data_IF_089906149580
#
_entry.id   IF_089906149580
#
_cell.length_a   1.000
_cell.length_b   1.000
_cell.length_c   1.000
_cell.angle_alpha   90.00
_cell.angle_beta   90.00
_cell.angle_gamma   90.00
#
_symmetry.space_group_name_H-M   'P 1'
#
loop_
_entity.id
_entity.type
_entity.pdbx_description
1 polymer ?
#
# COMPACT_ATOMS: atom_id res chain seq x y z
N UNK A 1 6.24 -19.38 10.60
CA UNK A 1 4.99 -18.60 10.07
C UNK A 1 4.39 -17.34 11.58
N UNK A 2 4.33 -16.21 11.37
CA UNK A 2 2.83 -15.89 12.58
C UNK A 2 1.80 -16.11 12.13
N UNK A 3 1.09 -15.94 13.27
CA UNK A 3 -0.39 -16.89 13.63
C UNK A 3 -0.95 -15.49 12.98
N UNK A 4 -1.28 -15.13 11.48
CA UNK A 4 -1.91 -14.20 10.91
C UNK A 4 -3.55 -14.33 11.91
N UNK A 5 -4.07 -15.60 12.44
CA UNK A 5 -5.19 -15.30 12.87
C UNK A 5 -5.69 -14.58 14.40
N UNK A 6 -4.45 -14.28 15.08
CA UNK A 6 -4.63 -13.70 16.29
C UNK A 6 -4.25 -12.20 16.14
N UNK A 7 -3.91 -11.78 14.92
CA UNK A 7 -3.18 -9.62 14.60
C UNK A 7 -5.12 -9.26 14.16
N UNK A 8 -4.88 -8.47 14.85
CA UNK A 8 -6.08 -7.53 15.05
C UNK A 8 -5.61 -5.71 14.99
N UNK A 9 -6.65 -4.92 14.49
CA UNK A 9 -6.09 -3.12 14.25
C UNK A 9 -6.79 -2.98 15.49
N UNK A 10 -5.64 -2.36 16.17
CA UNK A 10 -6.52 -1.36 17.18
C UNK A 10 -6.15 -0.22 17.25
N UNK A 11 -7.36 0.83 17.54
CA UNK A 11 -6.99 2.42 17.22
C UNK A 11 -5.97 3.17 17.58
N UNK A 12 -5.24 3.88 16.89
CA UNK A 12 -4.03 3.99 17.60
C UNK A 12 -4.34 5.99 18.25
N UNK A 13 -4.47 6.64 16.88
CA UNK A 13 -5.42 7.80 16.97
C UNK A 13 -6.26 7.72 16.19
N UNK A 14 -7.24 9.67 16.22
CA UNK A 14 -7.93 9.68 15.13
C UNK A 14 -7.99 11.64 15.48
N UNK A 15 -6.76 12.02 14.47
CA UNK A 15 -7.00 13.96 14.57
C UNK A 15 -6.62 14.11 12.96
N UNK A 16 -7.43 15.54 12.96
CA UNK A 16 -7.17 16.37 11.97
C UNK A 16 -7.47 15.58 10.35
N UNK A 17 -8.81 14.71 10.46
CA UNK A 17 -9.07 13.58 9.64
C UNK A 17 -7.93 12.60 9.42
N UNK A 18 -7.87 12.56 9.84
CA UNK A 18 -6.45 10.86 9.81
C UNK A 18 -6.35 9.97 11.14
N UNK A 19 -7.53 8.67 10.53
CA UNK A 19 -7.60 7.98 11.30
C UNK A 19 -6.39 6.72 11.49
N UNK A 20 -5.64 6.39 12.33
CA UNK A 20 -4.36 5.86 12.44
C UNK A 20 -4.80 4.44 13.63
N UNK A 21 -4.65 3.50 12.71
CA UNK A 21 -4.90 1.99 13.43
C UNK A 21 -3.23 1.55 13.86
N UNK A 22 -2.95 0.29 14.83
CA UNK A 22 -1.79 -0.53 14.97
C UNK A 22 -1.85 -1.66 14.96
N UNK A 23 -1.02 -1.97 14.21
CA UNK A 23 -1.26 -3.86 14.12
C UNK A 23 -0.94 -4.10 15.76
N UNK A 24 -1.70 -5.17 15.97
CA UNK A 24 -1.33 -5.92 17.36
C UNK A 24 -1.77 -7.60 17.80
N UNK A 25 -1.54 -8.25 18.66
CA UNK A 25 -1.98 -9.75 18.63
C UNK A 25 -0.77 -10.39 18.09
N UNK A 26 0.36 -10.25 17.59
CA UNK A 26 1.25 -10.81 17.14
C UNK A 26 2.81 -10.34 17.87
N UNK A 27 3.78 -11.14 17.65
CA UNK A 27 5.11 -10.41 18.75
C UNK A 27 5.78 -10.11 17.16
N UNK A 28 5.69 -8.85 17.26
CA UNK A 28 6.25 -8.37 15.84
C UNK A 28 7.61 -7.61 16.50
N UNK A 29 8.78 -7.72 16.12
CA UNK A 29 9.93 -7.09 16.19
C UNK A 29 10.12 -5.28 15.94
N UNK A 30 8.93 -5.06 15.05
CA UNK A 30 8.82 -4.05 14.33
C UNK A 30 7.59 -3.26 14.52
N UNK A 31 7.51 -2.24 14.42
CA UNK A 31 5.93 -1.38 14.27
C UNK A 31 5.20 -1.08 13.40
N UNK A 32 3.93 -1.65 13.09
CA UNK A 32 2.74 -1.28 11.60
C UNK A 32 1.82 -0.41 12.07
N UNK A 33 1.55 0.45 11.17
CA UNK A 33 0.16 1.32 11.22
C UNK A 33 -0.60 1.13 9.85
N UNK A 34 -1.80 1.15 9.93
CA UNK A 34 -2.30 1.29 9.05
C UNK A 34 -3.35 3.21 8.86
N UNK A 35 -2.99 3.70 8.33
CA UNK A 35 -3.52 5.21 8.49
C UNK A 35 -4.59 5.45 6.92
N UNK A 36 -5.75 6.08 7.21
CA UNK A 36 -6.72 6.65 6.71
C UNK A 36 -6.90 7.86 7.02
N UNK A 37 -7.18 8.59 5.59
CA UNK A 37 -8.20 10.44 4.94
C UNK A 37 -8.18 10.49 3.65
N UNK A 38 -9.06 10.98 3.87
CA UNK A 38 -10.04 11.29 2.93
C UNK A 38 -9.44 11.42 1.29
N UNK A 39 -8.12 12.56 1.04
CA UNK A 39 -7.71 12.09 0.21
C UNK A 39 -6.77 11.00 0.02
N UNK A 40 -6.31 10.25 0.33
CA UNK A 40 -5.71 9.19 0.22
C UNK A 40 -6.57 7.93 -0.14
N UNK A 41 -8.11 8.04 0.67
CA UNK A 41 -9.03 7.01 -0.08
C UNK A 41 -9.17 7.33 -1.27
N UNK A 42 -9.41 9.15 -1.59
CA UNK A 42 -9.98 9.45 -2.76
C UNK A 42 -8.67 8.78 -4.64
N UNK A 43 -7.48 8.66 -3.94
CA UNK A 43 -6.45 8.29 -4.87
C UNK A 43 -6.63 7.11 -5.10
N UNK A 44 -6.97 6.01 -3.63
CA UNK A 44 -7.17 4.13 -3.97
C UNK A 44 -8.15 3.82 -4.43
N UNK A 45 -9.30 4.93 -4.28
CA UNK A 45 -11.11 4.62 -5.19
C UNK A 45 -10.96 4.67 -6.49
N UNK A 46 -9.73 5.93 -7.10
CA UNK A 46 -10.22 6.80 -8.34
C UNK A 46 -8.92 6.87 -9.18
N UNK A 47 -9.17 5.52 -9.75
CA UNK A 47 -7.36 5.45 -11.10
C UNK A 47 -7.23 6.99 -12.01
N UNK A 48 -8.67 7.75 -12.19
CA UNK A 48 -8.64 8.88 -12.77
C UNK A 48 -7.43 10.27 -11.93
N UNK A 49 -6.87 9.99 -10.79
CA UNK A 49 -5.93 10.94 -10.42
C UNK A 49 -5.06 10.61 -11.03
N UNK A 50 -4.51 11.20 -11.47
CA UNK A 50 -2.93 11.04 -11.92
C UNK A 50 -2.58 12.46 -12.08
N UNK A 51 -0.72 12.54 -12.41
CA UNK A 51 0.01 13.34 -12.29
C UNK A 51 0.37 13.57 -10.72
N UNK A 52 0.34 14.73 -10.43
CA UNK A 52 0.98 15.75 -9.51
C UNK A 52 0.02 15.70 -8.28
N UNK A 53 -1.57 15.33 -8.35
CA UNK A 53 -2.44 14.92 -7.48
C UNK A 53 -2.15 13.52 -7.14
N UNK A 54 -1.34 12.67 -7.51
CA UNK A 54 -1.45 11.46 -6.79
C UNK A 54 -0.55 11.52 -5.66
N UNK A 55 0.53 12.98 -6.25
CA UNK A 55 1.74 13.22 -4.61
C UNK A 55 0.57 13.77 -3.79
N UNK A 56 0.32 14.75 -4.08
CA UNK A 56 -1.11 15.83 -3.39
C UNK A 56 -1.77 14.92 -2.51
N UNK A 57 -2.24 13.88 -2.65
CA UNK A 57 -3.31 13.18 -1.78
C UNK A 57 -2.55 12.56 -0.82
N UNK A 58 -0.86 12.42 -0.70
CA UNK A 58 -1.06 11.72 0.33
C UNK A 58 0.00 12.89 1.37
N UNK A 59 -0.05 13.97 1.23
CA UNK A 59 0.25 14.97 2.09
C UNK A 59 0.06 15.18 3.43
N UNK A 60 -1.43 15.28 3.53
CA UNK A 60 -1.82 15.35 4.38
C UNK A 60 -2.01 14.28 6.09
N UNK A 61 -1.75 13.12 5.08
CA UNK A 61 -1.85 11.91 6.12
C UNK A 61 -0.70 11.57 6.39
N UNK A 62 0.52 11.99 5.24
CA UNK A 62 2.04 11.93 5.57
C UNK A 62 2.43 12.71 6.72
N UNK A 63 2.16 13.52 6.89
CA UNK A 63 2.39 15.08 7.42
C UNK A 63 1.36 14.73 9.13
N UNK A 64 0.79 13.89 8.95
CA UNK A 64 -0.15 14.27 10.75
C UNK A 64 0.52 12.99 11.19
N UNK A 65 0.96 11.74 10.40
CA UNK A 65 1.88 10.80 10.85
C UNK A 65 3.88 10.99 10.84
N UNK A 66 3.75 11.63 10.07
CA UNK A 66 4.63 12.36 10.83
C UNK A 66 5.00 13.10 12.13
N UNK A 67 4.24 14.34 12.15
CA UNK A 67 3.88 14.75 13.71
C UNK A 67 3.83 13.76 14.73
N UNK A 68 3.04 12.78 14.56
CA UNK A 68 2.79 11.66 15.47
C UNK A 68 4.24 11.38 15.61
N UNK A 69 4.59 10.54 15.32
CA UNK A 69 6.09 9.79 15.42
C UNK A 69 7.30 10.71 15.89
N UNK A 70 7.21 12.32 15.06
CA UNK A 70 8.13 13.00 16.33
C UNK A 70 7.43 13.66 17.96
N UNK A 71 6.67 13.42 18.13
CA UNK A 71 5.58 13.71 19.70
C UNK A 71 6.11 12.59 20.26
N UNK A 72 6.25 11.10 19.33
CA UNK A 72 6.66 9.74 20.26
C UNK A 72 8.50 9.77 19.96
N UNK A 73 9.26 10.66 19.75
CA UNK A 73 10.39 10.68 19.67
C UNK A 73 10.82 9.69 18.91
N UNK A 74 10.42 9.08 18.07
CA UNK A 74 10.55 8.12 16.80
C UNK A 74 11.85 8.59 15.41
N UNK A 75 11.07 9.76 15.08
CA UNK A 75 11.99 10.88 14.87
C UNK A 75 13.21 11.86 15.65
N UNK A 76 14.30 11.29 15.16
CA UNK A 76 15.27 12.17 15.52
C UNK A 76 15.99 12.73 14.50
N UNK A 77 17.35 12.71 14.24
CA UNK A 77 18.18 12.88 12.86
C UNK A 77 17.38 11.75 11.36
N UNK A 78 16.97 12.88 10.88
CA UNK A 78 15.79 12.91 9.69
C UNK A 78 16.77 12.54 8.66
N UNK A 79 16.82 11.63 7.96
CA UNK A 79 17.35 11.67 6.25
C UNK A 79 16.29 10.65 5.45
N UNK A 80 15.96 11.28 4.15
CA UNK A 80 15.35 10.61 3.20
C UNK A 80 16.12 9.74 2.29
N UNK A 81 16.01 7.85 2.18
CA UNK A 81 16.24 7.55 0.95
C UNK A 81 15.36 7.48 -0.25
N UNK A 82 15.11 7.89 -1.67
CA UNK A 82 14.51 8.02 -2.65
C UNK A 82 14.80 7.09 -3.42
N UNK A 83 14.83 5.58 -3.40
CA UNK A 83 14.75 4.65 -4.37
C UNK A 83 13.94 4.72 -5.86
N UNK A 84 14.46 5.30 -6.68
CA UNK A 84 13.88 5.70 -7.89
C UNK A 84 12.81 4.45 -8.51
N UNK A 85 11.77 4.92 -9.29
CA UNK A 85 11.45 6.32 -9.27
C UNK A 85 10.09 6.22 -8.18
N UNK A 86 10.03 4.84 -7.81
CA UNK A 86 8.16 4.77 -6.87
C UNK A 86 8.34 5.48 -5.68
N UNK A 87 9.61 5.79 -5.30
CA UNK A 87 9.98 6.55 -3.82
C UNK A 87 9.56 8.11 -4.49
N UNK A 88 9.59 8.83 -5.29
CA UNK A 88 9.26 10.42 -5.40
C UNK A 88 7.80 10.32 -5.22
N UNK A 89 6.79 9.62 -5.50
CA UNK A 89 5.74 9.80 -5.31
C UNK A 89 4.95 9.82 -4.00
N UNK A 90 6.28 9.65 -2.63
CA UNK A 90 5.59 10.05 -1.70
C UNK A 90 6.07 11.10 -0.98
N UNK A 91 5.47 11.95 -0.33
CA UNK A 91 5.67 13.26 -0.02
C UNK A 91 6.89 13.88 1.15
N UNK A 92 7.96 12.69 1.21
CA UNK A 92 8.35 13.06 2.75
C UNK A 92 8.70 13.89 3.05
N UNK A 93 9.94 14.60 2.05
CA UNK A 93 10.87 16.14 2.27
C UNK A 93 9.50 17.27 2.47
N UNK A 94 8.41 17.23 1.59
CA UNK A 94 7.19 18.33 2.17
C UNK A 94 6.34 18.29 3.51
N UNK A 95 6.35 17.08 3.80
CA UNK A 95 5.36 16.64 4.79
C UNK A 95 6.63 16.93 6.01
N UNK A 96 7.81 16.62 6.02
CA UNK A 96 8.70 17.18 7.09
C UNK A 96 8.83 18.24 7.19
N UNK A 97 9.25 19.51 6.10
CA UNK A 97 8.81 20.70 6.12
C UNK A 97 7.89 21.11 6.98
N UNK A 98 6.54 20.96 6.69
CA UNK A 98 5.48 21.18 7.25
C UNK A 98 5.14 20.69 8.73
N UNK A 99 6.15 19.14 9.38
CA UNK A 99 6.05 19.41 10.74
C UNK A 99 6.89 20.14 11.34
N UNK A 100 8.23 20.30 10.67
CA UNK A 100 9.23 21.39 11.47
C UNK A 100 10.14 20.36 11.92
N UNK A 101 10.36 19.05 10.95
CA UNK A 101 11.20 17.85 10.75
C UNK A 101 12.44 18.55 10.37
N UNK A 102 13.71 18.44 10.65
CA UNK A 102 14.81 18.89 9.50
C UNK A 102 15.35 17.37 9.15
N UNK A 103 15.26 17.65 7.83
CA UNK A 103 16.28 16.66 6.80
C UNK A 103 17.66 17.25 6.76
N UNK A 104 18.31 16.14 7.09
CA UNK A 104 19.68 16.43 7.10
C UNK A 104 20.14 16.03 5.66
N UNK A 105 19.87 15.14 5.39
CA UNK A 105 19.83 14.53 3.54
C UNK A 105 19.21 14.05 2.89
N UNK A 106 19.01 14.18 1.84
CA UNK A 106 18.22 13.26 0.64
C UNK A 106 19.22 12.62 -0.04
N UNK A 107 19.34 11.19 0.18
CA UNK A 107 19.57 10.19 -1.05
C UNK A 107 19.28 9.74 -1.78
N UNK A 108 19.44 9.41 -3.02
CA UNK A 108 19.12 8.72 -4.11
C UNK A 108 19.76 7.39 -4.81
N UNK A 109 18.59 6.27 -4.69
CA UNK A 109 19.11 5.20 -6.01
C UNK A 109 18.69 4.43 -6.39
N UNK A 110 18.89 3.92 -7.19
CA UNK A 110 17.80 3.26 -8.80
C UNK A 110 18.89 1.97 -8.73
N UNK A 111 17.61 0.64 -8.89
CA UNK A 111 17.87 -0.29 -9.20
C UNK A 111 17.14 -0.88 -10.32
N UNK A 112 17.93 -1.60 -11.29
CA UNK A 112 17.08 -2.20 -12.07
C UNK A 112 17.28 -3.61 -11.98
N UNK A 113 15.76 -4.39 -12.69
CA UNK A 113 15.92 -5.68 -12.71
C UNK A 113 16.90 -6.29 -14.14
N UNK A 114 17.76 -6.98 -14.10
CA UNK A 114 18.11 -7.10 -15.30
C UNK A 114 17.68 -9.02 -15.11
N UNK A 115 17.31 -8.79 -16.66
CA UNK A 115 16.84 -10.13 -17.39
C UNK A 115 17.43 -10.75 -17.97
N UNK A 116 17.36 -12.28 -17.65
CA UNK A 116 18.20 -12.29 -18.82
C UNK A 116 16.88 -13.94 -19.13
N UNK A 117 17.09 -14.05 -20.79
CA UNK A 117 15.88 -15.04 -21.37
C UNK A 117 14.31 -14.62 -21.20
N UNK A 118 13.78 -14.02 -20.67
CA UNK A 118 12.44 -12.80 -19.95
C UNK A 118 11.92 -13.85 -18.67
N UNK A 119 13.62 -14.08 -18.03
CA UNK A 119 12.93 -14.06 -16.44
C UNK A 119 14.65 -13.08 -15.64
N UNK A 120 14.22 -12.78 -14.73
CA UNK A 120 15.04 -11.80 -13.46
C UNK A 120 16.10 -12.59 -13.19
N UNK A 121 17.06 -12.40 -13.60
CA UNK A 121 18.60 -12.95 -13.67
C UNK A 121 18.93 -12.11 -12.55
N UNK A 122 18.70 -10.94 -11.55
CA UNK A 122 19.36 -10.24 -10.93
C UNK A 122 18.69 -8.67 -10.20
N UNK A 123 19.08 -7.92 -9.21
CA UNK A 123 19.07 -6.71 -8.95
C UNK A 123 20.35 -6.14 -9.60
N UNK A 124 20.38 -4.83 -10.12
CA UNK A 124 21.74 -4.12 -9.95
C UNK A 124 21.25 -2.76 -10.05
N UNK A 125 22.33 -2.19 -9.10
CA UNK A 125 22.59 -0.66 -8.83
C UNK A 125 22.68 0.55 -9.88
N UNK A 126 21.83 0.44 -10.54
CA UNK A 126 22.55 1.71 -11.46
C UNK A 126 22.95 2.91 -11.01
N UNK A 127 22.28 3.34 -10.39
CA UNK A 127 22.86 5.01 -9.58
C UNK A 127 22.47 4.97 -8.11
N UNK A 128 23.61 5.63 -7.34
CA UNK A 128 23.88 5.93 -6.10
C UNK A 128 24.08 7.43 -5.89
N UNK A 129 23.72 8.14 -5.25
CA UNK A 129 24.06 9.25 -4.17
C UNK A 129 23.51 9.47 -2.77
N UNK A 130 24.25 8.26 -1.85
CA UNK A 130 23.79 7.84 -0.73
C UNK A 130 25.29 8.98 -0.09
N UNK A 131 24.32 9.75 1.31
CA UNK A 131 24.73 10.79 2.06
C UNK A 131 24.69 9.62 3.38
N UNK A 132 25.75 9.72 4.40
CA UNK A 132 25.28 8.85 5.96
C UNK A 132 25.17 9.73 6.97
N UNK A 133 24.16 10.01 7.77
CA UNK A 133 24.07 10.03 8.69
C UNK A 133 23.76 9.64 10.12
N UNK A 134 25.10 9.19 10.96
CA UNK A 134 24.96 8.72 12.53
C UNK A 134 23.65 8.59 13.03
N UNK A 135 23.81 7.75 13.40
CA UNK A 135 22.36 7.96 14.44
C UNK A 135 21.28 8.26 14.29
N UNK A 136 20.53 8.43 12.93
CA UNK A 136 19.73 8.79 12.23
C UNK A 136 18.47 7.67 11.71
N UNK A 137 17.33 8.71 11.86
CA UNK A 137 15.76 8.24 11.11
C UNK A 137 15.85 8.02 10.00
N UNK A 138 15.81 6.89 9.30
CA UNK A 138 15.96 6.78 7.70
C UNK A 138 15.12 6.32 7.30
N UNK A 139 14.04 7.45 6.17
CA UNK A 139 12.67 7.82 6.02
C UNK A 139 12.68 7.27 4.25
N UNK A 140 11.71 5.97 4.33
CA UNK A 140 10.99 6.07 2.75
C UNK A 140 10.16 5.68 2.71
N UNK A 141 9.88 6.09 1.27
CA UNK A 141 8.33 5.99 0.66
C UNK A 141 8.57 4.76 -0.76
N UNK A 142 7.79 3.85 -0.84
CA UNK A 142 7.98 2.89 -1.71
C UNK A 142 6.51 2.35 -2.04
N UNK A 143 6.47 1.47 -3.24
CA UNK A 143 5.20 0.58 -3.29
C UNK A 143 6.40 -0.51 -2.87
N UNK A 144 5.49 -1.16 -1.77
CA UNK A 144 5.62 -2.62 -1.25
C UNK A 144 4.91 -3.87 -1.80
N UNK A 145 5.35 -4.30 -2.90
CA UNK A 145 4.33 -6.01 -3.51
C UNK A 145 5.04 -6.76 -3.27
N UNK A 146 6.00 -7.33 -3.83
CA UNK A 146 7.06 -8.43 -3.26
C UNK A 146 8.57 -8.58 -2.65
N UNK A 147 8.32 -6.95 -2.44
CA UNK A 147 9.65 -6.28 -1.54
C UNK A 147 10.91 -6.93 -2.43
N UNK A 148 11.20 -7.07 -3.20
CA UNK A 148 12.69 -7.74 -3.09
C UNK A 148 14.00 -6.60 -3.34
N UNK A 149 13.12 -5.42 -4.15
CA UNK A 149 13.74 -4.39 -4.63
C UNK A 149 14.34 -3.57 -3.82
N UNK A 150 13.29 -3.77 -2.29
CA UNK A 150 13.50 -2.98 -1.16
C UNK A 150 14.47 -3.44 -0.28
N UNK A 151 14.35 -4.95 0.07
CA UNK A 151 15.58 -5.99 0.60
C UNK A 151 16.82 -5.63 0.24
N UNK A 152 17.21 -5.39 -1.42
CA UNK A 152 18.11 -5.06 -2.11
C UNK A 152 18.80 -3.92 -1.71
N UNK A 153 17.75 -2.76 -2.18
CA UNK A 153 18.07 -1.39 -1.39
C UNK A 153 18.65 -1.61 -0.17
N UNK A 154 17.75 -1.68 0.75
CA UNK A 154 18.57 -1.48 2.36
C UNK A 154 19.43 -2.64 2.60
N UNK A 155 19.74 -4.02 1.92
CA UNK A 155 21.05 -3.95 2.50
C UNK A 155 22.26 -3.55 2.23
N UNK A 156 21.98 -3.27 0.95
CA UNK A 156 23.08 -2.06 0.00
C UNK A 156 23.37 -1.47 1.04
N UNK A 157 22.35 -0.19 1.12
CA UNK A 157 22.31 0.70 2.04
C UNK A 157 22.84 0.47 3.66
N UNK A 158 23.01 -0.32 4.42
CA UNK A 158 23.22 -0.80 5.48
C UNK A 158 24.61 -1.61 5.59
N UNK A 159 25.42 -2.27 4.67
CA UNK A 159 26.37 -2.26 4.28
C UNK A 159 27.21 -1.23 4.10
N UNK A 160 26.37 -0.07 2.91
CA UNK A 160 27.20 1.36 3.00
C UNK A 160 27.54 1.83 4.30
N UNK A 161 26.31 1.69 5.54
CA UNK A 161 26.82 2.69 6.60
C UNK A 161 27.36 2.10 7.27
N UNK A 162 27.94 0.19 7.43
CA UNK A 162 28.63 -0.18 7.91
C UNK A 162 30.31 -0.13 7.72
N UNK A 163 30.11 0.02 6.34
CA UNK A 163 31.63 0.38 5.74
C UNK A 163 32.23 1.58 6.14
N UNK A 164 31.42 2.34 6.25
CA UNK A 164 32.11 3.75 7.04
C UNK A 164 31.96 4.46 8.24
N UNK A 165 31.53 2.81 9.45
CA UNK A 165 31.74 3.01 10.56
C UNK A 165 30.09 3.95 11.20
N UNK A 166 29.27 3.74 10.84
CA UNK A 166 28.13 4.31 11.33
C UNK A 166 26.78 3.48 11.21
N UNK A 167 25.65 3.88 12.07
CA UNK A 167 24.48 3.07 12.09
C UNK A 167 23.53 4.18 12.32
N UNK A 168 22.13 3.25 11.73
CA UNK A 168 21.25 3.91 11.72
C UNK A 168 20.16 3.85 12.71
N UNK A 169 19.72 4.27 13.29
CA UNK A 169 18.70 4.18 14.94
C UNK A 169 17.49 3.33 14.12
N UNK A 170 16.56 3.87 13.12
CA UNK A 170 15.40 2.85 13.11
C UNK A 170 15.25 3.61 11.61
N UNK A 171 14.22 2.68 11.22
CA UNK A 171 14.12 3.17 9.69
C UNK A 171 12.32 3.10 9.55
N UNK A 172 11.81 4.52 9.23
CA UNK A 172 10.39 4.07 8.94
C UNK A 172 10.27 4.40 7.28
N UNK A 173 9.23 3.58 7.16
CA UNK A 173 8.65 2.91 5.76
C UNK A 173 7.07 4.09 5.46
N UNK A 174 6.80 4.22 4.52
CA UNK A 174 5.67 4.87 4.19
C UNK A 174 5.29 4.43 2.61
N UNK A 175 4.56 3.26 3.06
CA UNK A 175 3.77 2.94 1.99
C UNK A 175 1.93 2.11 1.26
N UNK A 176 2.33 2.03 -0.03
CA UNK A 176 1.29 1.28 -0.36
C UNK A 176 1.61 -0.22 -0.76
N UNK A 177 1.13 -0.76 0.36
CA UNK A 177 2.16 -2.71 0.37
C UNK A 177 1.39 -3.57 1.02
N UNK A 178 1.84 -5.08 0.54
CA UNK A 178 1.47 -5.96 1.11
C UNK A 178 1.78 -6.94 2.36
N UNK A 179 1.18 -7.59 2.56
CA UNK A 179 1.53 -8.54 3.70
C UNK A 179 2.86 -9.13 3.57
N UNK A 180 2.97 -9.15 2.84
CA UNK A 180 5.18 -9.95 2.33
C UNK A 180 5.99 -9.39 2.90
N UNK A 181 5.53 -7.50 2.83
CA UNK A 181 6.45 -6.33 3.37
C UNK A 181 6.97 -7.04 5.21
N UNK A 182 6.02 -6.97 5.34
CA UNK A 182 6.05 -7.87 7.00
C UNK A 182 6.90 -8.68 7.15
N UNK A 183 6.92 -9.87 6.74
CA UNK A 183 7.62 -10.80 6.95
C UNK A 183 9.38 -10.55 6.39
N UNK A 184 8.83 -9.57 5.35
CA UNK A 184 10.60 -9.23 4.85
C UNK A 184 11.02 -8.19 6.06
N UNK A 185 10.98 -7.43 6.54
CA UNK A 185 11.11 -6.63 7.23
C UNK A 185 11.06 -7.26 8.74
N UNK A 186 10.62 -7.97 9.45
CA UNK A 186 11.03 -8.95 10.40
C UNK A 186 12.35 -9.07 10.08
N UNK A 187 12.84 -10.25 9.07
CA UNK A 187 13.64 -10.66 9.13
C UNK A 187 14.94 -10.10 8.78
N UNK A 188 14.87 -9.00 7.95
CA UNK A 188 15.84 -7.55 7.88
C UNK A 188 15.70 -6.86 9.35
N UNK A 189 15.15 -6.96 10.51
CA UNK A 189 15.18 -6.87 11.21
C UNK A 189 16.44 -7.61 12.37
N UNK A 190 16.47 -8.99 11.58
CA UNK A 190 16.70 -9.84 12.79
C UNK A 190 18.34 -10.13 11.83
N UNK A 191 18.27 -9.36 11.08
CA UNK A 191 19.56 -9.98 10.55
C UNK A 191 20.58 -8.63 10.84
N UNK A 192 19.66 -7.50 10.60
CA UNK A 192 20.70 -5.82 10.89
C UNK A 192 20.86 -6.18 12.17
N UNK A 193 20.40 -6.73 13.76
CA UNK A 193 20.51 -6.73 14.85
C UNK A 193 21.71 -7.51 14.88
N UNK A 194 22.11 -8.44 13.82
CA UNK A 194 23.13 -9.05 14.36
C UNK A 194 24.20 -8.23 14.60
N UNK A 195 25.18 -7.12 13.62
CA UNK A 195 25.59 -6.25 13.63
C UNK A 195 25.40 -4.94 14.17
N UNK A 196 24.17 -4.66 13.98
CA UNK A 196 23.89 -3.41 14.92
C UNK A 196 22.62 -3.88 16.60
N UNK A 197 23.11 -4.06 17.18
CA UNK A 197 22.54 -4.74 18.62
C UNK A 197 21.37 -3.72 18.61
N UNK A 198 21.58 -2.24 18.65
CA UNK A 198 20.45 -1.39 19.60
C UNK A 198 19.64 -1.00 18.31
N UNK A 199 19.81 -1.31 16.92
CA UNK A 199 18.77 -0.91 16.20
C UNK A 199 17.35 -1.20 16.29
N UNK A 200 16.84 0.09 16.31
CA UNK A 200 15.05 0.14 16.90
C UNK A 200 13.56 -0.91 16.41
N UNK A 201 14.24 -1.05 14.81
CA UNK A 201 13.56 -1.76 14.02
C UNK A 201 13.65 -1.07 13.36
N UNK A 202 11.83 -1.66 12.10
CA UNK A 202 11.23 -0.71 11.12
C UNK A 202 9.99 -0.03 12.16
N UNK A 203 9.45 1.09 11.43
CA UNK A 203 8.50 1.55 11.45
C UNK A 203 7.86 1.69 10.50
N UNK A 204 6.94 0.87 9.98
CA UNK A 204 6.18 0.85 8.60
C UNK A 204 4.39 1.37 8.44
N UNK A 205 4.36 1.92 7.69
CA UNK A 205 3.10 3.06 7.52
C UNK A 205 1.97 2.64 6.49
N UNK A 206 1.36 2.12 6.32
CA UNK A 206 0.41 1.77 5.10
C UNK A 206 -0.16 2.78 5.14
N UNK A 207 -0.97 2.68 3.88
CA UNK A 207 -2.25 3.71 3.31
C UNK A 207 -3.38 3.11 3.26
N UNK A 208 -4.60 3.27 3.59
CA UNK A 208 -5.57 2.61 3.73
C UNK A 208 -5.99 1.27 3.89
N UNK A 209 -4.74 -0.08 4.08
CA UNK A 209 -4.66 -1.29 4.53
C UNK A 209 -3.02 -1.68 3.82
N UNK A 210 -3.42 -3.17 4.67
CA UNK A 210 -1.76 -3.55 4.36
C UNK A 210 -2.71 -4.57 3.41
N UNK A 211 -2.33 -4.68 1.92
CA UNK A 211 -2.81 -5.44 1.30
C UNK A 211 -2.20 -6.77 1.00
N UNK A 212 -2.79 -8.12 0.19
CA UNK A 212 -2.31 -8.87 -0.27
C UNK A 212 -2.06 -8.73 -1.87
N UNK A 213 -1.31 -9.69 -2.56
CA UNK A 213 -0.93 -9.77 -3.76
C UNK A 213 -1.72 -11.47 -3.97
N UNK A 214 -2.41 -11.00 -5.82
CA UNK A 214 -2.74 -12.23 -6.22
C UNK A 214 -1.35 -13.13 -5.99
N UNK A 215 -2.07 -14.65 -6.42
CA UNK A 215 -1.23 -15.69 -6.14
C UNK A 215 -1.36 -16.36 -7.46
N UNK A 216 -2.36 -16.11 -8.10
CA UNK A 216 -2.59 -16.59 -9.91
C UNK A 216 -3.51 -15.43 -10.95
N UNK A 217 -4.10 -15.36 -11.69
CA UNK A 217 -4.87 -15.09 -12.56
C UNK A 217 -6.22 -14.09 -11.74
N UNK A 218 -6.85 -15.02 -10.57
CA UNK A 218 -7.84 -14.14 -9.78
C UNK A 218 -8.64 -14.66 -10.63
N UNK A 219 -10.10 -14.64 -10.55
CA UNK A 219 -11.69 -15.20 -11.12
C UNK A 219 -11.84 -14.63 -12.35
N UNK A 220 -11.16 -13.51 -12.23
CA UNK A 220 -11.24 -12.90 -13.61
C UNK A 220 -10.35 -13.02 -14.83
N UNK A 221 -9.26 -13.67 -14.39
CA UNK A 221 -8.74 -14.32 -15.23
C UNK A 221 -6.97 -13.49 -16.02
N UNK A 222 -7.64 -12.15 -15.50
CA UNK A 222 -6.41 -11.55 -16.01
C UNK A 222 -5.43 -10.86 -15.29
N UNK A 223 -5.23 -10.69 -13.89
CA UNK A 223 -4.49 -10.53 -12.62
C UNK A 223 -3.33 -10.65 -12.82
N UNK A 224 -2.12 -10.13 -12.56
CA UNK A 224 -0.77 -10.70 -12.49
C UNK A 224 -0.56 -11.01 -10.82
N UNK A 225 -0.14 -12.56 -10.92
CA UNK A 225 0.73 -12.39 -9.58
C UNK A 225 1.48 -12.07 -9.32
N UNK A 226 1.81 -12.15 -8.00
CA UNK A 226 2.86 -11.55 -6.94
C UNK A 226 2.79 -9.93 -7.73
N UNK A 227 1.96 -9.21 -7.69
CA UNK A 227 2.05 -7.86 -8.29
C UNK A 227 0.80 -6.85 -8.44
N UNK A 228 -0.49 -7.79 -8.69
CA UNK A 228 -1.94 -7.32 -8.37
C UNK A 228 -1.96 -7.16 -6.69
N UNK A 229 -2.58 -5.87 -6.41
CA UNK A 229 -2.93 -5.78 -4.67
C UNK A 229 -4.58 -6.14 -4.89
N UNK A 230 -5.10 -7.02 -3.70
CA UNK A 230 -6.53 -6.93 -3.36
C UNK A 230 -6.45 -6.70 -2.21
N UNK A 231 -7.75 -7.18 -1.92
CA UNK A 231 -8.25 -7.51 -0.45
C UNK A 231 -8.11 -8.98 0.48
N UNK A 232 -8.15 -9.44 -0.15
CA UNK A 232 -8.70 -10.94 0.37
C UNK A 232 -6.79 -11.54 0.88
N UNK A 233 -6.66 -11.40 2.36
CA UNK A 233 -5.93 -11.79 3.11
C UNK A 233 -5.12 -10.85 3.57
N UNK A 234 -5.67 -9.77 2.96
CA UNK A 234 -4.95 -8.36 3.66
C UNK A 234 -6.02 -7.76 4.87
N UNK A 235 -5.71 -6.98 5.44
CA UNK A 235 -6.28 -5.83 6.47
C UNK A 235 -6.67 -4.51 5.50
N UNK A 236 -8.05 -4.35 6.02
CA UNK A 236 -7.99 -2.75 5.08
C UNK A 236 -8.64 -2.02 6.34
N UNK A 237 -8.37 -0.26 6.22
CA UNK A 237 -8.78 0.66 7.35
C UNK A 237 -10.42 0.29 7.10
N UNK A 238 -11.03 0.68 8.40
CA UNK A 238 -12.70 0.70 8.44
C UNK A 238 -13.25 2.18 7.57
N UNK A 239 -12.72 3.15 7.40
CA UNK A 239 -12.92 4.19 6.55
C UNK A 239 -12.63 4.16 5.20
N UNK A 240 -11.77 3.25 4.57
CA UNK A 240 -11.61 3.09 3.18
C UNK A 240 -12.61 1.97 2.49
N UNK A 241 -12.92 1.04 3.70
CA UNK A 241 -13.77 -0.20 3.10
C UNK A 241 -15.19 0.32 3.11
N UNK A 242 -15.18 1.30 3.84
CA UNK A 242 -16.58 1.98 3.76
C UNK A 242 -16.90 2.97 2.57
N UNK A 243 -15.90 3.46 2.00
CA UNK A 243 -15.87 4.30 1.14
C UNK A 243 -15.99 3.35 -0.52
N UNK A 244 -14.70 2.73 -0.11
CA UNK A 244 -15.02 1.70 -1.11
C UNK A 244 -16.34 0.86 -1.82
N UNK A 245 -16.98 0.13 -0.62
CA UNK A 245 -18.45 0.01 -0.66
C UNK A 245 -19.56 0.98 -1.08
N UNK A 246 -19.23 2.15 -0.83
CA UNK A 246 -19.97 3.27 -0.88
C UNK A 246 -20.54 3.52 -2.30
N UNK A 247 -19.41 3.37 -3.18
CA UNK A 247 -19.23 3.48 -4.84
C UNK A 247 -19.21 1.91 -5.32
N UNK A 248 -19.51 1.79 -6.64
CA UNK A 248 -19.94 0.57 -7.60
C UNK A 248 -18.76 0.25 -7.69
N UNK A 249 -17.68 0.54 -8.69
CA UNK A 249 -17.07 0.22 -9.31
C UNK A 249 -15.46 -0.18 -8.67
N UNK A 250 -14.95 0.48 -7.70
CA UNK A 250 -13.50 0.94 -7.16
C UNK A 250 -13.45 -0.70 -6.19
N UNK A 251 -14.46 -1.60 -6.23
CA UNK A 251 -13.93 -2.91 -5.34
C UNK A 251 -13.02 -3.62 -6.47
N UNK A 252 -13.49 -3.34 -7.98
CA UNK A 252 -13.53 -4.69 -8.60
C UNK A 252 -12.13 -3.75 -9.61
N UNK A 253 -11.66 -2.80 -9.27
CA UNK A 253 -10.05 -2.42 -10.08
C UNK A 253 -9.43 -3.57 -10.29
N UNK A 254 -8.63 -3.32 -11.15
CA UNK A 254 -7.34 -4.39 -11.42
C UNK A 254 -6.26 -4.45 -10.08
N UNK A 255 -6.24 -3.79 -9.04
CA UNK A 255 -5.23 -3.38 -8.49
C UNK A 255 -5.35 -2.61 -7.25
N UNK A 256 -5.07 -2.22 -6.06
CA UNK A 256 -5.26 -1.17 -5.40
C UNK A 256 -5.02 0.48 -5.87
N UNK A 257 -3.39 -0.21 -6.28
CA UNK A 257 -2.69 0.93 -6.82
C UNK A 257 -2.19 0.52 -8.43
N UNK A 258 -3.00 0.33 -9.44
CA UNK A 258 -1.93 0.87 -10.68
C UNK A 258 -0.52 1.11 -10.73
N UNK A 259 0.74 0.97 -11.73
CA UNK A 259 1.98 1.74 -11.84
C UNK A 259 1.96 2.61 -11.18
N UNK A 260 2.35 2.99 -9.93
CA UNK A 260 2.91 4.14 -9.43
C UNK A 260 3.52 5.24 -9.96
N UNK A 261 4.43 4.63 -10.94
CA UNK A 261 5.32 5.26 -11.58
C UNK A 261 4.63 6.06 -13.21
N UNK A 262 4.18 5.17 -13.47
CA UNK A 262 2.97 5.16 -14.65
C UNK A 262 2.04 6.41 -14.31
N UNK A 263 0.96 5.95 -13.25
CA UNK A 263 0.16 6.91 -12.97
C UNK A 263 0.06 8.70 -12.65
N UNK A 264 1.63 8.58 -12.67
CA UNK A 264 2.04 9.93 -12.30
C UNK A 264 3.17 10.51 -13.31
N UNK A 265 4.19 10.26 -13.87
CA UNK A 265 4.96 10.29 -14.97
C UNK A 265 4.52 9.82 -16.22
N UNK A 266 3.87 8.77 -16.72
CA UNK A 266 3.73 8.06 -17.63
C UNK A 266 2.25 8.17 -17.53
N UNK A 267 1.78 8.97 -18.02
CA UNK A 267 -0.12 9.37 -18.21
C UNK A 267 -0.86 8.69 -18.73
N UNK A 268 -0.15 8.42 -20.17
CA UNK A 268 -0.73 7.66 -21.32
C UNK A 268 -0.71 5.94 -20.81
N UNK A 269 0.40 5.33 -20.69
CA UNK A 269 0.62 3.89 -20.32
C UNK A 269 -0.33 3.64 -19.30
N UNK A 270 -0.54 4.35 -18.05
CA UNK A 270 -1.67 4.09 -16.99
C UNK A 270 -3.05 4.03 -17.49
N UNK A 271 -3.33 5.33 -18.50
CA UNK A 271 -4.20 4.89 -19.14
C UNK A 271 -4.55 3.76 -20.24
N UNK A 272 -3.81 3.35 -20.98
CA UNK A 272 -3.79 1.84 -21.70
C UNK A 272 -3.91 0.78 -20.46
N UNK A 273 -3.19 0.59 -19.22
CA UNK A 273 -3.21 -0.28 -18.67
C UNK A 273 -4.95 -0.01 -17.84
N UNK A 274 -5.31 0.53 -17.59
CA UNK A 274 -6.39 0.42 -17.03
C UNK A 274 -8.21 0.42 -18.12
N UNK A 275 -7.68 0.95 -19.48
CA UNK A 275 -8.56 0.35 -20.41
C UNK A 275 -7.86 -0.86 -20.79
N UNK A 276 -7.04 -1.34 -21.02
CA UNK A 276 -7.35 -2.80 -21.33
C UNK A 276 -7.30 -3.68 -20.32
N UNK A 277 -7.25 -3.59 -18.85
CA UNK A 277 -7.90 -4.30 -18.08
C UNK A 277 -9.33 -4.55 -18.00
N UNK A 278 -10.11 -3.26 -18.43
CA UNK A 278 -11.48 -3.16 -18.16
C UNK A 278 -12.16 -3.97 -19.35
N UNK A 279 -11.35 -3.47 -20.86
CA UNK A 279 -11.66 -3.99 -21.71
C UNK A 279 -11.37 -5.70 -21.91
N UNK A 280 -10.40 -6.06 -20.97
CA UNK A 280 -10.63 -7.59 -20.94
C UNK A 280 -11.55 -8.45 -19.84
N UNK A 281 -11.91 -7.73 -19.18
CA UNK A 281 -13.51 -7.59 -18.13
C UNK A 281 -14.50 -7.87 -19.00
N UNK A 282 -14.78 -6.94 -20.33
CA UNK A 282 -15.75 -6.71 -21.04
C UNK A 282 -15.82 -8.02 -21.98
N UNK A 283 -14.61 -8.31 -22.44
CA UNK A 283 -14.33 -9.59 -23.60
C UNK A 283 -14.81 -10.74 -23.27
N UNK A 284 -14.21 -10.98 -21.71
CA UNK A 284 -14.27 -12.12 -20.57
C UNK A 284 -15.82 -12.40 -20.07
N UNK A 285 -16.72 -11.09 -19.98
CA UNK A 285 -18.13 -10.96 -19.06
C UNK A 285 -18.79 -12.48 -19.05
N UNK A 286 -18.95 -13.22 -20.30
CA UNK A 286 -19.95 -14.13 -20.57
C UNK A 286 -19.20 -15.21 -19.47
N UNK A 287 -17.86 -15.60 -19.21
CA UNK A 287 -17.14 -16.21 -18.56
C UNK A 287 -16.61 -16.32 -17.00
N UNK A 288 -16.57 -15.14 -16.67
CA UNK A 288 -16.41 -14.43 -15.37
C UNK A 288 -18.00 -14.70 -14.26
N UNK A 289 -17.30 -15.64 -13.50
CA UNK A 289 -18.71 -15.99 -12.11
C UNK A 289 -18.75 -14.52 -11.44
N UNK A 290 -19.67 -13.71 -11.44
CA UNK A 290 -19.47 -12.52 -10.87
C UNK A 290 -19.61 -13.01 -9.27
N UNK A 291 -20.49 -13.57 -8.97
CA UNK A 291 -20.42 -14.18 -7.29
C UNK A 291 -19.17 -14.31 -6.61
N UNK A 292 -18.56 -15.21 -7.52
CA UNK A 292 -16.65 -15.33 -7.17
C UNK A 292 -16.23 -14.52 -7.06
N UNK A 293 -16.42 -13.65 -8.00
CA UNK A 293 -15.71 -12.43 -8.43
C UNK A 293 -15.85 -11.71 -7.26
N UNK A 294 -16.90 -11.48 -6.56
CA UNK A 294 -17.47 -10.21 -5.47
C UNK A 294 -16.62 -10.89 -4.21
N UNK A 295 -16.56 -12.31 -3.61
CA UNK A 295 -16.22 -13.05 -2.88
C UNK A 295 -14.77 -12.57 -2.62
N UNK A 296 -13.72 -13.19 -4.09
CA UNK A 296 -12.38 -12.78 -4.07
C UNK A 296 -11.95 -11.27 -3.64
N UNK A 297 -12.38 -10.28 -4.61
CA UNK A 297 -12.65 -8.88 -4.43
C UNK A 297 -12.79 -8.13 -2.77
N UNK A 298 -13.94 -8.68 -1.91
CA UNK A 298 -14.37 -8.67 -0.49
C UNK A 298 -13.06 -9.25 0.73
N UNK A 299 -12.86 -10.88 -0.36
CA UNK A 299 -12.06 -11.36 0.52
C UNK A 299 -12.46 -12.54 1.44
N UNK A 300 -13.88 -12.79 1.17
CA UNK A 300 -14.53 -14.19 1.97
C UNK A 300 -15.83 -14.60 0.61
N UNK A 301 -16.24 -16.05 1.52
CA UNK A 301 -17.45 -16.54 0.93
C UNK A 301 -18.45 -15.74 1.23
N UNK A 302 -19.77 -15.77 0.86
CA UNK A 302 -20.76 -14.61 1.18
C UNK A 302 -21.92 -16.14 1.01
N UNK A 303 -22.97 -15.87 2.49
CA UNK A 303 -22.84 -15.40 2.75
C UNK A 303 -21.76 -15.19 4.49
N UNK A 304 -21.58 -14.36 4.85
CA UNK A 304 -20.55 -14.42 5.79
C UNK A 304 -21.57 -13.96 7.13
N UNK A 305 -21.26 -14.55 8.82
CA UNK A 305 -22.31 -13.52 9.65
C UNK A 305 -21.20 -12.79 10.61
N UNK A 306 -21.89 -12.26 11.34
CA UNK A 306 -20.82 -10.75 11.40
C UNK A 306 -19.61 -11.33 12.47
N UNK A 307 -19.43 -12.50 13.28
CA UNK A 307 -18.18 -13.03 13.85
C UNK A 307 -17.40 -13.10 13.02
N UNK A 308 -17.19 -13.92 12.06
CA UNK A 308 -16.87 -14.58 10.57
C UNK A 308 -16.10 -13.35 10.11
N UNK A 309 -17.01 -12.01 9.80
CA UNK A 309 -16.73 -10.94 9.12
C UNK A 309 -15.39 -9.93 10.14
N UNK A 310 -15.96 -10.09 11.58
CA UNK A 310 -15.27 -9.66 12.58
C UNK A 310 -12.99 -9.85 12.42
N UNK A 311 -13.65 -11.36 12.09
CA UNK A 311 -12.06 -12.38 12.10
C UNK A 311 -11.31 -12.06 10.91
N UNK A 312 -12.03 -11.99 9.42
CA UNK A 312 -11.91 -12.35 8.75
C UNK A 312 -11.23 -10.95 7.87
N UNK A 313 -11.66 -9.57 9.19
CA UNK A 313 -11.25 -8.07 8.66
C UNK A 313 -10.16 -7.93 9.67
N UNK A 314 -10.04 -8.42 10.89
CA UNK A 314 -8.95 -8.29 11.77
C UNK A 314 -9.88 -7.08 13.14
N UNK A 315 -11.47 -6.68 12.89
CA UNK A 315 -11.53 -6.04 13.16
C UNK A 315 -12.10 -5.99 15.05
N UNK A 316 -11.56 -6.94 15.91
CA UNK A 316 -11.71 -7.42 17.14
C UNK A 316 -11.45 -6.14 18.15
N UNK A 317 -10.88 -5.24 17.71
CA UNK A 317 -10.68 -4.27 18.76
C UNK A 317 -11.02 -2.70 18.05
N UNK A 318 -11.92 -2.62 16.89
CA UNK A 318 -13.06 -1.96 16.77
C UNK A 318 -14.12 -2.12 17.69
N UNK A 319 -14.81 -0.52 17.56
CA UNK A 319 -15.83 -0.23 18.26
C UNK A 319 -16.87 -1.09 17.72
N UNK A 320 -17.79 -1.72 18.57
CA UNK A 320 -18.74 -2.82 18.36
C UNK A 320 -19.97 -1.95 17.69
N UNK A 321 -20.02 -0.62 17.64
CA UNK A 321 -21.12 0.23 16.97
C UNK A 321 -20.67 0.34 15.69
N UNK A 322 -19.81 1.36 15.86
CA UNK A 322 -18.80 1.30 14.29
C UNK A 322 -18.65 0.16 13.43
N UNK A 323 -18.09 -1.18 14.24
CA UNK A 323 -17.76 -2.23 13.36
C UNK A 323 -19.37 -2.97 12.50
N UNK A 324 -20.70 -2.87 13.34
CA UNK A 324 -22.01 -3.18 13.41
C UNK A 324 -22.69 -2.41 12.22
N UNK A 325 -22.17 -1.25 12.29
CA UNK A 325 -22.31 -0.47 11.05
C UNK A 325 -22.38 -0.77 10.13
N UNK A 326 -20.78 -1.11 9.62
CA UNK A 326 -19.70 -1.21 8.58
C UNK A 326 -20.22 -2.31 7.78
N UNK A 327 -20.92 -3.81 8.71
CA UNK A 327 -21.11 -4.75 8.78
C UNK A 327 -22.28 -4.54 7.89
N UNK A 328 -23.50 -4.10 7.99
CA UNK A 328 -24.93 -3.84 7.90
C UNK A 328 -24.94 -2.67 6.41
N UNK A 329 -23.59 -2.29 6.10
CA UNK A 329 -23.35 -1.67 5.24
C UNK A 329 -23.04 -2.32 3.73
N UNK A 330 -21.90 -3.17 4.01
CA UNK A 330 -21.80 -3.77 3.65
C UNK A 330 -22.48 -5.08 3.15
N UNK A 331 -23.52 -5.55 3.97
CA UNK A 331 -24.24 -6.61 3.63
C UNK A 331 -25.56 -5.85 2.64
N UNK A 332 -25.46 -4.48 2.42
CA UNK A 332 -26.12 -3.42 1.78
C UNK A 332 -25.51 -3.54 0.37
N UNK A 333 -24.52 -3.21 0.37
CA UNK A 333 -23.54 -3.50 -1.10
C UNK A 333 -23.43 -4.66 -1.46
N UNK A 334 -23.67 -5.96 -0.94
CA UNK A 334 -23.55 -7.09 -1.55
C UNK A 334 -25.05 -7.50 -2.06
N UNK A 335 -26.17 -7.28 -1.54
CA UNK A 335 -27.21 -6.78 -1.56
C UNK A 335 -27.39 -6.16 -3.12
N UNK A 336 -26.97 -5.17 -3.37
CA UNK A 336 -26.93 -4.01 -4.24
C UNK A 336 -26.34 -4.70 -5.96
N UNK A 337 -24.99 -5.29 -5.36
CA UNK A 337 -24.62 -5.97 -6.43
C UNK A 337 -25.71 -6.85 -6.93
N UNK A 338 -26.00 -7.69 -6.72
CA UNK A 338 -26.99 -9.04 -7.02
C UNK A 338 -27.77 -8.60 -8.42
N UNK A 339 -28.19 -7.61 -9.22
CA UNK A 339 -28.66 -7.39 -10.23
C UNK A 339 -27.71 -6.88 -11.40
N UNK A 340 -26.35 -6.84 -10.90
CA UNK A 340 -25.23 -6.00 -11.33
C UNK A 340 -24.85 -6.96 -12.46
N UNK A 341 -24.48 -6.73 -13.79
CA UNK A 341 -23.43 -7.71 -14.65
C UNK A 341 -22.14 -7.46 -14.57
N UNK A 342 -21.04 -8.51 -15.27
CA UNK A 342 -19.63 -8.02 -15.38
C UNK A 342 -20.01 -7.22 -16.35
N UNK A 343 -20.54 -7.51 -17.36
CA UNK A 343 -20.62 -6.31 -18.72
C UNK A 343 -20.99 -4.89 -18.41
N UNK A 344 -22.07 -4.85 -18.16
CA UNK A 344 -22.49 -3.14 -17.47
C UNK A 344 -21.48 -3.12 -16.65
N UNK A 345 -21.14 -3.29 -15.63
CA UNK A 345 -19.86 -3.12 -14.92
C UNK A 345 -18.75 -2.49 -15.49
N UNK A 346 -18.34 -3.11 -16.67
CA UNK A 346 -17.15 -3.05 -17.16
C UNK A 346 -17.64 -1.80 -18.72
N UNK A 347 -18.60 -2.20 -18.93
CA UNK A 347 -18.57 -0.52 -20.48
C UNK A 347 -18.88 0.61 -19.43
N UNK A 348 -19.96 0.43 -18.24
CA UNK A 348 -19.75 1.64 -17.32
C UNK A 348 -18.65 2.24 -17.17
N UNK A 349 -17.81 1.34 -17.07
CA UNK A 349 -16.38 1.83 -15.94
C UNK A 349 -15.19 2.13 -17.17
N UNK A 350 -15.25 1.78 -18.13
CA UNK A 350 -14.88 2.35 -19.66
C UNK A 350 -14.91 3.63 -20.07
N UNK A 351 -16.28 3.43 -19.96
CA UNK A 351 -17.31 4.78 -20.09
C UNK A 351 -16.76 6.02 -19.43
N UNK A 352 -17.01 5.86 -18.30
CA UNK A 352 -16.56 6.93 -17.08
C UNK A 352 -14.92 7.22 -16.90
N UNK A 353 -14.65 5.77 -16.87
CA UNK A 353 -12.41 6.62 -17.24
C UNK A 353 -12.44 6.96 -18.47
N UNK A 354 -12.78 6.47 -19.84
CA UNK A 354 -12.55 7.10 -21.40
C UNK A 354 -12.88 8.62 -20.87
N UNK A 355 -14.30 8.97 -20.68
CA UNK A 355 -14.94 10.27 -19.91
C UNK A 355 -13.93 11.27 -19.47
N UNK A 356 -13.17 11.00 -18.23
CA UNK A 356 -12.32 11.52 -16.99
C UNK A 356 -11.13 12.13 -17.78
N UNK A 357 -10.18 10.86 -18.21
CA UNK A 357 -8.80 10.90 -19.16
C UNK A 357 -9.13 11.56 -20.42
N UNK A 358 -10.06 11.75 -21.22
CA UNK A 358 -10.18 11.86 -22.56
C UNK A 358 -9.41 13.19 -22.94
N UNK A 359 -8.60 14.06 -21.94
CA UNK A 359 -7.36 14.88 -23.09
C UNK A 359 -6.20 14.14 -22.81
N UNK A 360 -5.89 12.64 -22.67
CA UNK A 360 -4.83 12.01 -22.51
C UNK A 360 -5.10 10.72 -23.20
N UNK A 361 -5.87 10.72 -23.99
CA UNK A 361 -6.43 9.48 -25.25
C UNK A 361 -6.18 10.74 -26.55
N UNK A 362 -5.10 10.03 -26.89
CA UNK A 362 -4.72 10.75 -28.42
C UNK A 362 -4.60 10.17 -29.45
#
# INVERSE_FOLDING_TARGET
>A
MKNWEDVKIAPEFNEQGVACYRLTGADFLNEYYIISEAETRKLLNTPEIVGYEVYNCLISSTSQMLYYLKEQKKVTTANILSILRGALNYPLEESCYREHIRVHDISFLSSERVFENEEIAGLEIKYSKLTMVPDSTLMIGDIIASGETLIHCLRYVTDFYREHGAKLRNIIIFTIGGTKGIDILEDLTRDIREFWPEFEGFITVYYEGIFATYQDKGVSGINLPDVDFYWKGGIVAPEFRRETLSMCSPLFEKCIIYDGGARRYEIHEHVEEVLEFWEGIRERADQINFPKLLEEKLGYELPIDYEDWIAANHYGLIRPEDARWLYRQEQGYVESMKNVTVKELAEQRIAEFTGALRKYIL
#
